data_IF_369657785578
#
_entry.id   IF_369657785578
#
_cell.length_a   1.000
_cell.length_b   1.000
_cell.length_c   1.000
_cell.angle_alpha   90.00
_cell.angle_beta   90.00
_cell.angle_gamma   90.00
#
_symmetry.space_group_name_H-M   'P 1'
#
loop_
_entity.id
_entity.type
_entity.pdbx_description
1 polymer ?
#
# COMPACT_ATOMS: atom_id res chain seq x y z
N UNK A 1 7.70 -26.89 -21.52
CA UNK A 1 8.94 -26.60 -21.73
C UNK A 1 10.09 -27.79 -20.90
N UNK A 2 9.56 -29.27 -21.77
CA UNK A 2 10.56 -30.05 -20.87
C UNK A 2 12.23 -29.84 -20.77
N UNK A 3 12.73 -30.06 -19.45
CA UNK A 3 14.17 -30.38 -19.07
C UNK A 3 14.43 -31.40 -17.94
N UNK A 4 14.68 -32.63 -19.31
CA UNK A 4 15.38 -33.87 -17.94
C UNK A 4 16.72 -33.28 -17.67
N UNK A 5 17.32 -33.63 -16.90
CA UNK A 5 19.02 -33.35 -16.45
C UNK A 5 19.69 -34.99 -15.68
N UNK A 6 19.59 -35.79 -16.08
CA UNK A 6 20.33 -36.87 -15.56
C UNK A 6 21.57 -36.59 -15.41
N UNK A 7 22.26 -36.95 -14.29
CA UNK A 7 23.84 -36.88 -14.59
C UNK A 7 24.47 -38.20 -13.76
N UNK A 8 25.00 -38.94 -15.45
CA UNK A 8 25.77 -40.29 -14.11
C UNK A 8 27.06 -40.34 -15.20
N UNK A 9 27.39 -40.06 -14.10
CA UNK A 9 29.68 -40.36 -13.71
C UNK A 9 30.08 -41.73 -14.16
N UNK A 10 30.62 -42.07 -15.05
CA UNK A 10 30.73 -43.16 -15.31
C UNK A 10 32.24 -42.75 -15.10
N UNK A 11 33.45 -43.75 -14.12
CA UNK A 11 35.20 -43.09 -14.05
C UNK A 11 35.63 -44.40 -14.68
N UNK A 12 36.41 -44.68 -15.35
CA UNK A 12 37.31 -45.33 -16.00
C UNK A 12 38.49 -46.06 -15.21
N UNK A 13 39.08 -47.14 -15.89
CA UNK A 13 40.54 -47.67 -15.85
C UNK A 13 41.00 -47.69 -15.08
N UNK A 14 41.78 -49.23 -14.62
CA UNK A 14 42.89 -49.61 -15.41
C UNK A 14 43.81 -51.19 -14.99
N UNK A 15 43.98 -52.36 -15.15
CA UNK A 15 44.88 -52.73 -15.01
C UNK A 15 45.05 -54.00 -15.87
N UNK A 16 45.18 -54.53 -17.07
CA UNK A 16 45.93 -55.70 -17.60
C UNK A 16 47.41 -55.87 -17.46
N UNK A 17 47.97 -56.38 -16.89
CA UNK A 17 49.04 -57.35 -17.23
C UNK A 17 49.03 -58.71 -17.55
N UNK A 18 49.65 -59.31 -19.00
CA UNK A 18 50.04 -60.54 -19.63
C UNK A 18 50.93 -60.68 -19.60
N UNK A 19 50.83 -62.42 -19.53
CA UNK A 19 52.06 -63.29 -19.63
C UNK A 19 53.19 -62.88 -20.60
N UNK A 20 54.34 -63.73 -20.04
CA UNK A 20 55.20 -63.91 -21.13
C UNK A 20 56.35 -64.99 -20.68
N UNK A 21 56.14 -65.95 -20.72
CA UNK A 21 57.39 -67.37 -20.53
C UNK A 21 58.46 -66.98 -21.90
N UNK A 22 60.07 -66.92 -21.13
CA UNK A 22 60.86 -67.22 -22.52
C UNK A 22 62.04 -67.44 -21.53
N UNK A 23 62.64 -69.17 -21.29
CA UNK A 23 63.69 -69.53 -21.21
C UNK A 23 64.97 -69.62 -21.62
N UNK A 24 65.99 -69.78 -21.36
CA UNK A 24 66.97 -70.22 -21.91
C UNK A 24 68.00 -70.85 -21.40
N UNK A 25 68.69 -72.20 -22.18
CA UNK A 25 69.48 -72.95 -21.31
C UNK A 25 70.98 -72.57 -21.78
N UNK A 26 72.12 -73.37 -20.99
CA UNK A 26 73.48 -73.68 -21.26
C UNK A 26 73.90 -73.73 -19.71
N UNK A 27 74.28 -74.63 -19.17
CA UNK A 27 75.53 -75.89 -19.52
C UNK A 27 76.44 -74.93 -18.87
N UNK A 28 77.05 -75.71 -17.96
CA UNK A 28 78.61 -75.57 -16.98
C UNK A 28 78.29 -77.14 -16.42
N UNK A 29 78.72 -78.32 -16.98
CA UNK A 29 78.98 -79.69 -15.78
C UNK A 29 79.79 -79.58 -14.72
N UNK A 30 79.93 -80.18 -13.72
CA UNK A 30 80.53 -81.08 -13.09
C UNK A 30 81.67 -80.75 -12.14
N UNK A 31 81.78 -80.43 -10.58
CA UNK A 31 82.35 -81.42 -10.16
C UNK A 31 81.97 -81.92 -8.74
N UNK A 32 81.91 -83.02 -8.19
CA UNK A 32 82.37 -84.28 -7.27
C UNK A 32 81.67 -83.16 -6.02
N UNK A 33 80.80 -84.03 -4.98
CA UNK A 33 81.06 -84.43 -3.91
C UNK A 33 79.99 -83.95 -2.72
N UNK A 34 79.38 -84.94 -1.83
CA UNK A 34 78.54 -84.86 -0.72
C UNK A 34 77.66 -83.78 -0.47
N UNK A 35 76.55 -84.79 0.27
CA UNK A 35 75.50 -84.42 1.18
C UNK A 35 76.60 -84.43 1.96
N UNK A 36 76.06 -82.93 2.85
CA UNK A 36 75.37 -83.40 4.58
C UNK A 36 74.18 -82.57 4.66
N UNK A 37 72.87 -82.80 5.20
CA UNK A 37 72.49 -82.85 6.04
C UNK A 37 71.97 -81.28 6.16
N UNK A 38 70.07 -81.42 6.57
CA UNK A 38 69.72 -80.31 7.52
C UNK A 38 69.65 -78.46 7.52
N UNK A 39 68.68 -77.97 7.36
CA UNK A 39 68.23 -76.87 7.92
C UNK A 39 68.87 -75.94 8.74
N UNK A 40 68.68 -75.08 8.13
CA UNK A 40 68.66 -73.32 8.68
C UNK A 40 67.57 -72.19 8.68
N UNK A 41 66.84 -73.57 8.62
CA UNK A 41 65.41 -72.06 9.04
C UNK A 41 65.76 -71.02 10.19
N UNK A 42 66.38 -69.87 9.77
CA UNK A 42 66.44 -68.60 10.28
C UNK A 42 66.08 -68.73 11.97
N UNK A 43 66.70 -69.01 12.86
CA UNK A 43 65.65 -68.90 14.17
C UNK A 43 64.29 -68.07 14.83
N UNK A 44 64.83 -66.68 13.79
CA UNK A 44 63.32 -65.42 13.59
C UNK A 44 62.86 -66.57 12.73
N UNK A 45 62.68 -66.75 12.02
CA UNK A 45 61.47 -67.37 10.82
C UNK A 45 60.37 -68.66 11.92
N UNK A 46 61.70 -69.54 12.30
CA UNK A 46 60.35 -69.87 13.39
C UNK A 46 60.27 -69.97 14.63
N UNK A 47 60.73 -68.93 14.69
CA UNK A 47 59.80 -68.34 16.39
C UNK A 47 58.38 -67.70 15.83
N UNK A 48 58.85 -66.52 14.93
CA UNK A 48 57.42 -66.14 13.92
C UNK A 48 56.59 -67.23 13.58
N UNK A 49 56.94 -68.35 13.05
CA UNK A 49 55.83 -69.34 12.90
C UNK A 49 55.01 -69.85 14.10
N UNK A 50 55.98 -70.07 15.17
CA UNK A 50 55.20 -70.54 16.33
C UNK A 50 54.03 -69.42 17.23
N UNK A 51 54.51 -68.53 17.10
CA UNK A 51 53.85 -67.27 17.26
C UNK A 51 52.55 -66.93 16.35
N UNK A 52 52.62 -67.03 15.12
CA UNK A 52 51.33 -67.31 14.53
C UNK A 52 50.62 -68.30 14.09
N UNK A 53 51.21 -69.83 14.69
CA UNK A 53 50.45 -70.75 15.09
C UNK A 53 49.80 -70.51 16.19
N UNK A 54 50.07 -69.89 17.04
CA UNK A 54 49.94 -69.72 18.55
C UNK A 54 48.25 -68.38 18.27
N UNK A 55 48.56 -67.84 17.39
CA UNK A 55 47.50 -66.42 16.60
C UNK A 55 46.27 -67.33 16.20
N UNK A 56 46.98 -68.03 15.07
CA UNK A 56 45.81 -68.91 14.33
C UNK A 56 45.07 -69.90 15.30
N UNK A 57 45.75 -70.24 16.10
CA UNK A 57 44.78 -71.08 17.56
C UNK A 57 43.94 -70.62 18.00
N UNK A 58 44.40 -69.09 18.96
CA UNK A 58 43.22 -68.22 19.48
C UNK A 58 42.02 -67.75 18.43
N UNK A 59 42.45 -67.40 17.58
CA UNK A 59 41.40 -66.81 16.15
C UNK A 59 40.47 -67.92 15.84
N UNK A 60 41.39 -69.19 15.92
CA UNK A 60 40.06 -70.40 15.78
C UNK A 60 39.12 -70.70 16.95
N UNK A 61 39.94 -70.70 18.00
CA UNK A 61 39.24 -70.73 19.69
C UNK A 61 37.88 -69.38 19.75
N UNK A 62 38.51 -68.27 19.50
CA UNK A 62 37.49 -67.25 19.36
C UNK A 62 36.29 -67.74 18.24
N UNK A 63 36.56 -68.28 16.86
CA UNK A 63 35.59 -68.32 15.95
C UNK A 63 34.90 -69.20 16.67
N UNK A 64 35.05 -70.26 17.03
CA UNK A 64 34.34 -71.47 17.56
C UNK A 64 33.30 -70.74 18.47
N UNK A 65 34.00 -70.23 19.31
CA UNK A 65 32.78 -69.02 21.00
C UNK A 65 32.06 -68.37 20.14
N UNK A 66 32.47 -67.49 19.38
CA UNK A 66 31.69 -66.53 18.59
C UNK A 66 30.50 -67.54 17.97
N UNK A 67 30.76 -68.49 16.91
CA UNK A 67 29.78 -70.04 16.52
C UNK A 67 28.30 -70.08 17.63
N UNK A 68 29.33 -70.45 18.84
CA UNK A 68 28.65 -71.76 19.78
C UNK A 68 27.51 -70.19 20.15
N UNK A 69 27.32 -69.13 20.23
CA UNK A 69 26.61 -68.10 20.07
C UNK A 69 25.55 -67.12 19.58
N UNK A 70 25.80 -67.70 18.41
CA UNK A 70 24.64 -67.69 17.14
C UNK A 70 23.82 -68.66 17.47
N UNK A 71 22.39 -68.25 17.52
CA UNK A 71 21.32 -69.17 17.75
C UNK A 71 21.32 -70.01 16.01
N UNK A 72 21.06 -71.08 16.35
CA UNK A 72 20.59 -72.70 15.18
C UNK A 72 19.47 -71.89 14.74
N UNK A 73 18.62 -71.66 13.92
CA UNK A 73 17.38 -71.56 13.09
C UNK A 73 17.58 -72.55 12.45
N UNK A 74 16.62 -73.86 12.17
CA UNK A 74 16.05 -74.53 11.60
C UNK A 74 14.56 -74.31 11.18
N UNK A 75 14.83 -74.28 9.63
CA UNK A 75 13.47 -74.29 9.01
C UNK A 75 12.27 -75.49 9.38
N UNK A 76 11.06 -75.29 8.65
CA UNK A 76 9.99 -76.27 8.80
C UNK A 76 10.70 -77.73 8.37
N UNK A 77 11.34 -77.96 7.61
CA UNK A 77 11.63 -78.87 7.40
C UNK A 77 13.38 -79.32 7.96
N UNK A 78 13.72 -78.54 8.80
CA UNK A 78 14.97 -79.25 9.50
C UNK A 78 16.24 -78.83 8.56
N UNK A 79 16.37 -78.22 7.56
CA UNK A 79 17.46 -77.32 7.31
C UNK A 79 17.68 -76.53 7.93
N UNK A 80 19.52 -76.49 7.71
CA UNK A 80 20.06 -74.88 8.65
C UNK A 80 19.73 -73.49 8.03
N UNK A 81 18.96 -73.01 8.11
CA UNK A 81 17.98 -71.41 7.88
C UNK A 81 18.99 -70.40 8.81
N UNK A 82 20.04 -70.71 9.47
CA UNK A 82 20.94 -69.69 10.11
C UNK A 82 21.52 -68.60 9.37
N UNK A 83 22.19 -68.66 8.40
CA UNK A 83 22.53 -67.42 7.38
C UNK A 83 21.23 -66.63 6.95
N UNK A 84 20.24 -67.28 5.83
CA UNK A 84 19.08 -66.76 5.95
C UNK A 84 18.10 -65.87 6.80
N UNK A 85 18.04 -66.57 7.93
CA UNK A 85 17.37 -65.75 9.03
C UNK A 85 18.39 -64.19 9.23
N UNK A 86 19.51 -64.63 9.59
CA UNK A 86 20.48 -63.60 9.91
C UNK A 86 20.28 -62.15 8.92
N UNK A 87 20.08 -62.73 7.60
CA UNK A 87 20.55 -61.34 6.29
C UNK A 87 19.07 -61.13 6.22
N UNK A 88 17.47 -61.77 6.64
CA UNK A 88 16.66 -61.35 6.65
C UNK A 88 16.24 -60.62 8.04
N UNK A 89 16.99 -60.85 9.36
CA UNK A 89 17.17 -59.88 10.29
C UNK A 89 17.92 -58.51 10.31
N UNK A 90 18.74 -58.50 9.08
CA UNK A 90 19.61 -57.21 9.06
C UNK A 90 18.81 -56.45 7.97
N UNK A 91 18.02 -56.76 6.68
CA UNK A 91 17.34 -56.36 5.76
C UNK A 91 16.16 -55.79 7.07
N UNK A 92 15.48 -56.48 7.95
CA UNK A 92 14.46 -55.91 8.36
C UNK A 92 14.80 -54.67 9.30
N UNK A 93 16.41 -54.75 10.17
CA UNK A 93 16.69 -53.39 10.59
C UNK A 93 17.03 -52.47 9.95
N UNK A 94 17.52 -52.72 8.50
CA UNK A 94 17.65 -51.57 8.06
C UNK A 94 16.52 -50.77 7.27
N UNK A 95 15.40 -51.69 7.15
CA UNK A 95 14.09 -51.46 7.09
C UNK A 95 13.00 -50.45 7.96
N UNK A 96 13.48 -51.10 9.02
CA UNK A 96 12.97 -49.59 10.31
C UNK A 96 14.04 -48.88 10.17
N UNK A 97 15.02 -48.73 10.07
CA UNK A 97 15.70 -47.59 10.21
C UNK A 97 15.30 -46.55 9.13
N UNK A 98 15.35 -46.88 8.34
CA UNK A 98 15.06 -46.13 7.19
C UNK A 98 13.50 -45.77 7.13
N UNK A 99 12.47 -46.23 7.75
CA UNK A 99 11.20 -46.06 8.22
C UNK A 99 11.09 -44.73 9.61
N UNK A 100 11.93 -44.89 10.16
CA UNK A 100 12.21 -44.05 11.46
C UNK A 100 12.48 -42.92 10.82
N UNK A 101 13.80 -42.99 9.35
CA UNK A 101 14.29 -41.38 8.80
C UNK A 101 13.12 -40.91 8.30
N UNK A 102 12.37 -41.62 7.08
CA UNK A 102 11.22 -40.96 7.13
C UNK A 102 10.13 -40.46 7.65
N UNK A 103 9.88 -40.86 9.04
CA UNK A 103 8.86 -40.65 9.68
C UNK A 103 9.67 -39.17 10.46
N UNK A 104 10.92 -38.69 10.52
CA UNK A 104 11.49 -37.53 11.52
C UNK A 104 11.47 -36.73 9.79
N UNK A 105 11.90 -36.90 8.86
CA UNK A 105 11.88 -36.57 7.50
C UNK A 105 10.32 -35.68 7.67
N UNK A 106 9.18 -36.45 7.48
CA UNK A 106 7.73 -35.85 7.16
C UNK A 106 7.30 -34.99 8.45
N UNK A 107 7.99 -35.46 9.57
CA UNK A 107 7.51 -34.71 11.04
C UNK A 107 8.31 -32.88 10.67
N UNK A 108 9.67 -33.03 10.22
CA UNK A 108 9.91 -31.80 9.49
C UNK A 108 9.25 -30.97 8.83
N UNK A 109 9.26 -31.79 7.73
CA UNK A 109 8.71 -30.90 6.64
C UNK A 109 7.59 -30.35 7.19
N UNK A 110 6.37 -30.94 7.59
CA UNK A 110 4.69 -30.48 8.62
C UNK A 110 5.16 -29.59 9.33
N UNK A 111 5.98 -29.40 10.25
CA UNK A 111 6.65 -28.57 10.84
C UNK A 111 6.74 -27.08 10.03
N UNK A 112 7.77 -27.03 9.15
CA UNK A 112 7.76 -26.06 8.04
C UNK A 112 6.29 -25.54 7.70
N UNK A 113 5.80 -26.73 7.06
CA UNK A 113 4.51 -26.03 6.47
C UNK A 113 3.92 -25.13 6.97
N UNK A 114 3.70 -25.62 8.29
CA UNK A 114 2.87 -25.18 9.61
C UNK A 114 3.32 -23.72 9.85
N UNK A 115 4.43 -23.53 10.35
CA UNK A 115 5.60 -22.43 10.47
C UNK A 115 5.35 -21.20 9.05
N UNK A 116 5.07 -21.58 7.67
CA UNK A 116 4.95 -20.89 6.61
C UNK A 116 3.39 -20.30 6.69
N UNK A 117 2.54 -21.40 6.77
CA UNK A 117 1.32 -21.26 6.88
C UNK A 117 1.06 -20.31 8.43
N UNK A 118 1.32 -20.43 9.33
CA UNK A 118 1.74 -19.26 10.64
C UNK A 118 1.73 -17.91 10.20
N UNK A 119 2.81 -17.91 9.67
CA UNK A 119 4.14 -16.36 8.87
C UNK A 119 2.51 -16.00 8.11
N UNK A 120 2.11 -16.36 7.14
CA UNK A 120 1.33 -16.12 5.88
C UNK A 120 -0.18 -15.89 6.69
N UNK A 121 -0.83 -16.22 7.85
CA UNK A 121 -2.22 -16.06 8.43
C UNK A 121 -1.57 -14.63 9.77
N UNK A 122 -0.82 -14.48 9.79
CA UNK A 122 -0.40 -13.29 10.64
C UNK A 122 0.07 -12.05 9.92
N UNK A 123 0.49 -12.13 8.48
CA UNK A 123 0.67 -11.11 7.47
C UNK A 123 -0.46 -10.64 7.23
N UNK A 124 -1.49 -11.74 6.68
CA UNK A 124 -3.38 -11.42 6.10
C UNK A 124 -3.72 -10.62 6.84
N UNK A 125 -3.71 -10.91 8.46
CA UNK A 125 -4.11 -9.62 9.50
C UNK A 125 -3.74 -8.84 9.97
N UNK A 126 -2.55 -8.69 9.18
CA UNK A 126 -1.43 -7.09 9.17
C UNK A 126 -2.40 -6.26 8.44
N UNK A 127 -2.35 -7.63 7.08
CA UNK A 127 -2.61 -6.27 5.71
C UNK A 127 -4.26 -5.87 5.86
N UNK A 128 -5.29 -6.79 6.16
CA UNK A 128 -6.58 -6.59 6.59
C UNK A 128 -6.68 -5.07 7.42
N UNK A 129 -5.77 -5.20 8.87
CA UNK A 129 -5.75 -4.23 9.46
C UNK A 129 -5.35 -2.87 8.95
N UNK A 130 -4.08 -2.81 7.48
CA UNK A 130 -3.59 -1.95 7.09
C UNK A 130 -4.52 -1.53 6.37
N UNK A 131 -5.78 -2.48 5.80
CA UNK A 131 -6.51 -2.11 4.39
C UNK A 131 -7.94 -1.32 5.50
N UNK A 132 -8.04 -1.66 6.55
CA UNK A 132 -9.04 -1.29 7.17
C UNK A 132 -9.14 0.36 7.24
N UNK A 133 -7.89 0.66 7.99
CA UNK A 133 -7.28 1.66 8.44
C UNK A 133 -7.03 2.65 7.22
N UNK A 134 -6.66 2.28 6.25
CA UNK A 134 -7.06 2.96 4.96
C UNK A 134 -8.13 3.42 4.67
N UNK A 135 -9.05 2.89 4.75
CA UNK A 135 -10.55 3.03 4.64
C UNK A 135 -10.98 3.86 5.44
N UNK A 136 -10.28 3.96 6.58
CA UNK A 136 -11.00 4.92 7.85
C UNK A 136 -10.46 6.70 7.63
N UNK A 137 -9.00 6.12 7.10
CA UNK A 137 -8.82 7.62 6.68
C UNK A 137 -8.72 8.08 5.26
N UNK A 138 -9.12 7.46 4.15
CA UNK A 138 -9.99 8.14 3.35
C UNK A 138 -11.23 8.48 3.29
N UNK A 139 -12.03 7.59 4.26
CA UNK A 139 -13.70 8.69 4.69
C UNK A 139 -12.88 10.03 5.39
N UNK A 140 -12.05 9.58 6.52
CA UNK A 140 -11.65 11.36 6.85
C UNK A 140 -11.04 12.68 5.90
N UNK A 141 -10.73 11.93 5.33
CA UNK A 141 -9.82 12.67 3.74
C UNK A 141 -11.13 13.44 3.31
N UNK A 142 -12.14 12.31 2.84
CA UNK A 142 -13.36 13.19 1.64
C UNK A 142 -14.38 13.56 3.04
N UNK A 143 -14.37 13.67 4.36
CA UNK A 143 -15.04 14.84 5.04
C UNK A 143 -14.50 15.45 4.93
N UNK A 144 -13.24 15.80 5.90
CA UNK A 144 -12.63 17.13 5.86
C UNK A 144 -12.58 18.19 4.20
N UNK A 145 -12.73 16.90 3.06
CA UNK A 145 -12.71 18.07 1.46
C UNK A 145 -13.98 18.48 1.44
N UNK A 146 -15.29 17.59 2.23
CA UNK A 146 -16.54 18.29 1.53
C UNK A 146 -16.54 19.96 3.00
N UNK A 147 -15.98 19.44 4.30
CA UNK A 147 -15.52 20.65 5.39
C UNK A 147 -15.22 21.85 4.87
N UNK A 148 -14.52 21.71 4.09
CA UNK A 148 -13.69 23.26 3.45
C UNK A 148 -14.59 23.73 2.37
N UNK A 149 -15.19 22.65 1.34
CA UNK A 149 -15.57 23.41 -0.01
C UNK A 149 -16.60 23.95 0.58
N UNK A 150 -17.82 23.64 1.84
CA UNK A 150 -18.64 23.82 2.63
C UNK A 150 -18.23 25.07 3.23
N UNK A 151 -17.33 25.45 4.02
CA UNK A 151 -16.80 26.86 4.50
C UNK A 151 -16.11 27.56 3.33
N UNK A 152 -15.47 27.23 2.22
CA UNK A 152 -15.06 28.19 1.12
C UNK A 152 -16.73 28.80 0.73
N UNK A 153 -17.70 28.05 0.18
CA UNK A 153 -19.30 28.52 -0.29
C UNK A 153 -19.91 29.36 0.79
N UNK A 154 -19.48 28.86 2.34
CA UNK A 154 -20.14 30.15 3.22
C UNK A 154 -19.45 31.52 2.91
N UNK A 155 -18.26 31.42 3.07
CA UNK A 155 -16.97 32.35 3.00
C UNK A 155 -17.43 33.59 2.09
N UNK A 156 -17.74 32.53 0.51
CA UNK A 156 -17.94 33.98 -0.81
C UNK A 156 -19.50 34.36 -0.41
N UNK A 157 -20.29 33.96 -0.21
CA UNK A 157 -21.74 33.84 0.40
C UNK A 157 -21.79 35.17 1.47
N UNK A 158 -20.98 35.52 2.49
CA UNK A 158 -20.66 36.58 3.50
C UNK A 158 -20.13 37.46 2.86
N UNK A 159 -19.01 37.00 1.77
CA UNK A 159 -18.44 38.41 1.76
C UNK A 159 -19.35 38.93 0.38
N UNK A 160 -19.90 38.33 -0.40
CA UNK A 160 -21.08 38.66 -1.50
C UNK A 160 -21.80 39.69 -0.85
N UNK A 161 -22.52 39.21 0.22
CA UNK A 161 -23.43 39.75 1.42
C UNK A 161 -22.78 41.03 1.70
N UNK A 162 -21.83 40.84 2.45
CA UNK A 162 -20.81 42.18 3.10
C UNK A 162 -21.08 43.08 1.57
N UNK A 163 -20.32 42.68 0.31
CA UNK A 163 -20.54 44.04 -0.94
C UNK A 163 -21.89 44.38 -1.38
N UNK A 164 -22.78 43.99 -1.36
CA UNK A 164 -24.18 44.26 -1.43
C UNK A 164 -24.40 44.72 -0.31
N UNK A 165 -24.40 45.10 1.01
CA UNK A 165 -25.11 45.76 1.91
C UNK A 165 -23.92 47.08 1.63
N UNK A 166 -22.93 46.77 1.31
CA UNK A 166 -22.25 48.67 1.87
C UNK A 166 -22.18 48.88 0.34
N UNK A 167 -22.76 48.38 -0.83
CA UNK A 167 -23.44 49.18 -2.06
C UNK A 167 -24.68 49.61 -1.50
N UNK A 168 -25.72 49.21 -0.72
CA UNK A 168 -27.01 49.29 -0.59
C UNK A 168 -26.46 50.55 0.27
N UNK A 169 -25.81 50.70 1.38
CA UNK A 169 -25.80 51.91 2.51
C UNK A 169 -25.34 52.88 1.37
N UNK A 170 -24.04 52.77 0.61
CA UNK A 170 -23.86 53.55 -0.59
C UNK A 170 -25.29 55.14 -0.69
N UNK A 171 -26.38 53.93 -1.52
CA UNK A 171 -26.72 53.93 -2.46
C UNK A 171 -28.32 54.76 -1.67
N UNK A 172 -28.41 54.52 -0.08
CA UNK A 172 -29.22 54.95 0.49
C UNK A 172 -28.82 56.34 1.04
N UNK A 173 -27.71 56.68 0.90
CA UNK A 173 -26.80 57.83 1.43
C UNK A 173 -26.71 58.65 0.44
N UNK A 174 -26.62 58.31 -1.49
CA UNK A 174 -27.30 59.35 -2.28
C UNK A 174 -28.83 59.46 -2.23
N UNK A 175 -29.20 58.58 -2.18
CA UNK A 175 -30.94 58.67 -2.29
C UNK A 175 -31.15 59.87 -1.39
N UNK A 176 -30.71 59.72 -0.06
CA UNK A 176 -30.92 60.57 0.58
C UNK A 176 -30.47 62.41 -0.01
N UNK A 177 -29.36 62.14 -0.33
CA UNK A 177 -29.07 64.00 -0.64
C UNK A 177 -29.81 64.14 -1.99
N UNK A 178 -30.14 63.22 -2.60
CA UNK A 178 -31.20 63.29 -3.68
C UNK A 178 -32.66 64.57 -3.14
N UNK A 179 -33.08 63.54 -2.27
CA UNK A 179 -34.39 64.08 -1.34
C UNK A 179 -34.30 65.55 -0.70
N UNK A 180 -32.89 65.68 -0.11
CA UNK A 180 -32.51 67.16 0.19
C UNK A 180 -32.58 67.81 -0.62
N UNK A 181 -31.85 67.74 -1.83
CA UNK A 181 -31.88 68.30 -2.85
C UNK A 181 -33.45 68.70 -3.67
N UNK A 182 -33.98 67.71 -4.00
CA UNK A 182 -35.58 67.62 -4.28
C UNK A 182 -36.65 68.85 -3.30
N UNK A 183 -36.10 68.49 -1.89
CA UNK A 183 -37.39 69.64 -1.07
C UNK A 183 -36.45 70.78 -0.83
N UNK A 184 -35.64 71.28 -1.17
CA UNK A 184 -34.71 72.58 -0.93
C UNK A 184 -35.14 73.14 -2.49
N UNK A 185 -35.27 72.46 -3.57
CA UNK A 185 -35.38 72.68 -4.94
C UNK A 185 -37.12 73.03 -5.24
N UNK A 186 -38.42 72.73 -4.25
CA UNK A 186 -39.37 72.69 -3.70
C UNK A 186 -40.06 74.02 -3.16
N UNK A 187 -39.51 73.69 -2.06
CA UNK A 187 -39.03 75.22 -1.23
C UNK A 187 -38.96 76.76 -1.98
N UNK A 188 -37.60 76.07 -2.80
CA UNK A 188 -37.38 77.55 -3.40
C UNK A 188 -38.17 77.89 -4.34
N UNK A 189 -39.48 76.87 -5.32
CA UNK A 189 -39.84 76.97 -6.00
C UNK A 189 -41.26 77.77 -5.57
N UNK A 190 -41.56 77.21 -4.52
CA UNK A 190 -43.17 77.26 -3.78
C UNK A 190 -42.46 78.99 -3.08
N UNK A 191 -41.49 79.63 -2.47
CA UNK A 191 -41.24 80.93 -1.69
C UNK A 191 -41.40 82.00 -3.36
N UNK A 192 -40.71 81.47 -4.81
CA UNK A 192 -40.89 82.08 -6.24
C UNK A 192 -42.31 82.02 -6.11
N UNK A 193 -43.13 81.33 -5.90
CA UNK A 193 -44.80 81.45 -6.23
C UNK A 193 -45.57 82.73 -5.02
N UNK A 194 -45.31 82.41 -3.97
CA UNK A 194 -45.13 83.33 -3.43
C UNK A 194 -44.93 84.64 -3.42
N UNK A 195 -44.10 85.18 -3.72
CA UNK A 195 -43.67 86.86 -4.07
C UNK A 195 -44.24 86.75 -5.40
N UNK A 196 -44.76 85.78 -6.61
CA UNK A 196 -45.40 86.23 -8.00
C UNK A 196 -46.52 86.48 -7.56
N UNK A 197 -47.29 86.12 -6.82
CA UNK A 197 -48.64 86.33 -6.20
C UNK A 197 -48.78 87.14 -5.41
N UNK A 198 -48.04 87.81 -4.20
CA UNK A 198 -47.78 89.17 -3.61
C UNK A 198 -47.86 90.08 -4.74
N UNK A 199 -47.02 89.93 -6.23
CA UNK A 199 -47.01 90.68 -6.87
C UNK A 199 -47.76 90.99 -7.76
N UNK A 200 -48.50 89.91 -8.01
CA UNK A 200 -50.30 89.98 -8.75
C UNK A 200 -51.35 90.68 -8.22
N UNK A 201 -51.73 90.44 -6.61
CA UNK A 201 -52.11 90.82 -6.08
C UNK A 201 -52.22 92.28 -5.96
N UNK A 202 -50.62 92.48 -5.47
CA UNK A 202 -50.33 94.15 -5.05
C UNK A 202 -50.61 94.79 -6.79
N UNK A 203 -51.05 94.46 -7.79
CA UNK A 203 -50.62 95.30 -9.15
C UNK A 203 -52.66 95.17 -9.76
N UNK A 204 -53.16 93.95 -9.09
CA UNK A 204 -54.84 93.92 -9.08
C UNK A 204 -55.37 95.24 -8.06
N UNK A 205 -54.82 95.21 -7.22
CA UNK A 205 -55.24 96.42 -5.69
C UNK A 205 -55.23 98.01 -6.91
N UNK A 206 -53.96 98.09 -7.02
CA UNK A 206 -53.52 99.34 -8.00
C UNK A 206 -54.65 99.53 -9.39
N UNK A 207 -54.93 98.82 -10.11
CA UNK A 207 -55.76 98.37 -11.21
C UNK A 207 -57.13 99.03 -11.08
N UNK A 208 -57.80 98.06 -10.03
CA UNK A 208 -58.80 98.23 -9.29
C UNK A 208 -59.15 99.75 -8.88
N UNK A 209 -58.05 100.32 -7.90
CA UNK A 209 -57.45 101.92 -7.58
C UNK A 209 -58.32 102.49 -8.91
N UNK A 210 -57.52 102.38 -9.58
CA UNK A 210 -57.22 103.39 -11.04
C UNK A 210 -58.51 103.46 -11.48
N UNK A 211 -58.83 101.56 -11.82
CA UNK A 211 -60.37 102.07 -12.39
C UNK A 211 -61.41 102.18 -11.90
N UNK A 212 -61.44 102.69 -10.60
CA UNK A 212 -62.29 103.64 -9.87
C UNK A 212 -62.35 104.65 -9.75
N UNK A 213 -61.08 105.24 -9.71
CA UNK A 213 -60.84 106.72 -9.91
C UNK A 213 -61.32 107.47 -11.36
N UNK A 214 -60.98 106.35 -12.45
CA UNK A 214 -61.68 106.55 -13.49
C UNK A 214 -62.90 107.02 -13.74
N UNK A 215 -63.90 105.90 -13.27
CA UNK A 215 -64.87 105.89 -13.05
C UNK A 215 -65.53 107.14 -12.18
N UNK A 216 -65.04 107.43 -11.05
CA UNK A 216 -65.25 108.06 -10.41
C UNK A 216 -65.05 110.05 -11.52
N UNK A 217 -63.94 110.16 -11.93
CA UNK A 217 -63.72 111.01 -12.94
C UNK A 217 -64.90 110.57 -14.15
N UNK A 218 -65.27 109.92 -14.95
CA UNK A 218 -66.02 109.80 -15.85
C UNK A 218 -67.54 109.91 -15.00
N UNK A 219 -67.70 109.91 -13.67
CA UNK A 219 -69.26 110.20 -13.65
C UNK A 219 -69.31 111.75 -13.07
N UNK A 220 -68.24 112.21 -13.07
CA UNK A 220 -68.43 113.99 -12.60
C UNK A 220 -68.41 114.31 -13.76
N UNK A 221 -67.72 114.27 -14.75
CA UNK A 221 -67.59 114.35 -16.63
C UNK A 221 -68.88 114.99 -16.95
N UNK A 222 -69.85 113.92 -16.96
CA UNK A 222 -70.94 113.26 -16.77
C UNK A 222 -71.54 114.37 -16.59
N UNK A 223 -71.98 114.43 -15.39
CA UNK A 223 -73.06 115.52 -14.28
C UNK A 223 -72.43 116.53 -15.26
N UNK A 224 -71.32 116.99 -15.35
CA UNK A 224 -70.82 118.27 -15.56
C UNK A 224 -71.48 118.41 -17.21
N UNK A 225 -71.87 117.75 -17.75
CA UNK A 225 -71.94 117.60 -19.40
C UNK A 225 -73.33 117.79 -19.53
N UNK A 226 -73.92 117.50 -18.70
CA UNK A 226 -75.70 117.13 -18.33
C UNK A 226 -76.12 118.75 -17.72
N UNK A 227 -75.52 118.98 -17.05
CA UNK A 227 -75.36 120.55 -16.29
C UNK A 227 -75.40 121.40 -17.74
N UNK A 228 -74.31 121.21 -18.30
CA UNK A 228 -73.76 122.22 -19.07
C UNK A 228 -74.74 122.52 -20.49
N UNK A 229 -75.05 121.03 -20.31
CA UNK A 229 -76.11 121.03 -22.21
C UNK A 229 -77.80 121.84 -21.50
N UNK A 230 -77.75 121.60 -20.02
CA UNK A 230 -79.07 122.40 -19.74
C UNK A 230 -79.20 123.67 -19.53
N UNK A 231 -77.98 124.25 -19.38
CA UNK A 231 -77.89 126.04 -20.13
C UNK A 231 -77.61 126.22 -20.77
N UNK A 232 -77.41 125.25 -22.24
CA UNK A 232 -77.11 125.45 -23.52
C UNK A 232 -78.50 125.50 -24.32
N UNK A 233 -79.09 124.68 -24.01
CA UNK A 233 -79.98 124.13 -24.68
C UNK A 233 -81.24 124.35 -23.98
N UNK A 234 -82.00 125.43 -24.09
CA UNK A 234 -83.24 125.64 -23.51
C UNK A 234 -84.23 125.44 -24.16
N UNK A 235 -85.01 124.58 -23.99
CA UNK A 235 -86.41 123.59 -24.77
C UNK A 235 -85.73 122.94 -26.38
#
# INVERSE_FOLDING_TARGET
MTSEGNTSVTINKNSDITSSNQGDKNITESLLKENPKEDTVSDEILEENKNLMAEVFDLKAQLVSLKKLIPAVVDNEGNDFTYRYIAMQMELNQMKAQKTELEVLWKCQQEKYNEEKSKLECEMGEWKKKAIKNDELTSEVRQLRQQLVEKDNKNKREFEFMLVKQRNETMKAEVAKFQHIAEMAELKAEHRREIFEEKLSKAREINEIIINERSRTCRTIMKLLKWTMSKVLPE
#
